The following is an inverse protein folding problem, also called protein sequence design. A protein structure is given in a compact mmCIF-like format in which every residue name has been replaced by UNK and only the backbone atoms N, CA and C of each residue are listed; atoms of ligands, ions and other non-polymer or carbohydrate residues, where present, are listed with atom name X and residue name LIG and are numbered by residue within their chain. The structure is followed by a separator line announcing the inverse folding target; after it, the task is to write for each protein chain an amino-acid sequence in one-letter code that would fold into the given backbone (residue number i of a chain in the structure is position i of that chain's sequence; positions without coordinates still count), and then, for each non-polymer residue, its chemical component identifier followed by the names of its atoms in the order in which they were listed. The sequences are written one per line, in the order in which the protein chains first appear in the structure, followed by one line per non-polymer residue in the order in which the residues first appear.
data_IF_185564454414
#
_entry.id   IF_185564454414
#
_cell.length_a   1.000
_cell.length_b   1.000
_cell.length_c   1.000
_cell.angle_alpha   90.00
_cell.angle_beta   90.00
_cell.angle_gamma   90.00
#
_symmetry.space_group_name_H-M   'P 1'
#
loop_
_entity.id
_entity.type
_entity.pdbx_description
1 polymer ?
#
# COMPACT_ATOMS: atom_id res chain seq x y z
N UNK A 1 19.94 34.30 -12.70
CA UNK A 1 20.84 34.62 -11.56
C UNK A 1 20.62 33.58 -10.56
N UNK A 2 21.59 32.40 -10.66
CA UNK A 2 21.44 30.91 -9.88
C UNK A 2 22.03 31.66 -8.29
N UNK A 3 21.29 31.10 -7.24
CA UNK A 3 21.18 31.73 -5.93
C UNK A 3 22.01 29.94 -5.53
N UNK A 4 23.45 30.17 -5.36
CA UNK A 4 24.35 29.42 -4.96
C UNK A 4 23.84 29.50 -3.06
N UNK A 5 23.35 28.08 -2.97
CA UNK A 5 23.21 27.65 -1.65
C UNK A 5 24.21 27.50 -0.56
N UNK A 6 25.18 28.46 -0.13
CA UNK A 6 26.17 28.83 1.21
C UNK A 6 25.53 28.20 2.50
N UNK A 7 26.50 27.38 3.13
CA UNK A 7 26.50 27.14 4.22
C UNK A 7 27.22 28.68 5.01
N UNK A 8 26.85 28.96 6.46
CA UNK A 8 26.90 29.81 6.86
C UNK A 8 28.86 29.45 7.36
N UNK A 9 29.44 28.18 7.09
CA UNK A 9 30.97 28.29 7.41
C UNK A 9 31.82 28.29 5.49
N UNK A 10 30.77 28.91 4.82
CA UNK A 10 31.23 28.89 3.26
C UNK A 10 31.74 27.44 2.83
N UNK A 11 31.34 26.66 2.90
CA UNK A 11 31.13 25.33 2.26
C UNK A 11 30.12 25.18 1.66
N UNK A 12 30.79 24.84 0.21
CA UNK A 12 29.88 24.00 -0.81
C UNK A 12 29.34 23.08 -0.29
N UNK A 13 27.70 22.27 -0.75
CA UNK A 13 27.24 21.40 -0.63
C UNK A 13 27.59 20.02 -1.60
N UNK A 14 28.39 19.07 -1.59
CA UNK A 14 28.32 18.13 -2.45
C UNK A 14 27.75 18.03 -3.39
N UNK A 15 28.01 17.87 -4.87
CA UNK A 15 27.12 18.38 -6.12
C UNK A 15 25.94 16.52 -6.14
N UNK A 16 26.70 15.46 -5.47
CA UNK A 16 26.11 14.05 -5.19
C UNK A 16 25.12 14.38 -4.55
N UNK A 17 24.64 14.75 -3.37
CA UNK A 17 23.53 14.91 -2.84
C UNK A 17 22.52 15.53 -3.63
N UNK A 18 22.56 16.56 -4.41
CA UNK A 18 21.66 16.94 -5.64
C UNK A 18 21.31 16.04 -6.59
N UNK A 19 22.61 15.04 -6.66
CA UNK A 19 21.90 14.45 -7.88
C UNK A 19 21.09 13.05 -7.30
N UNK A 20 21.58 12.46 -6.15
CA UNK A 20 20.08 11.70 -5.57
C UNK A 20 19.29 12.00 -5.16
N UNK A 21 18.29 13.29 -4.71
CA UNK A 21 17.72 13.74 -4.86
C UNK A 21 16.28 14.03 -6.25
N UNK A 22 17.00 13.73 -7.26
CA UNK A 22 16.42 13.80 -8.51
C UNK A 22 15.98 12.17 -9.06
N UNK A 23 17.16 11.01 -8.21
CA UNK A 23 16.74 10.16 -8.60
C UNK A 23 15.93 9.45 -7.74
N UNK A 24 15.30 9.92 -6.56
CA UNK A 24 14.48 9.42 -5.74
C UNK A 24 12.54 10.07 -6.02
N UNK A 25 12.83 10.51 -7.07
CA UNK A 25 11.57 11.25 -8.07
C UNK A 25 10.96 9.71 -8.14
N UNK A 26 9.10 9.46 -7.16
CA UNK A 26 8.64 8.45 -7.57
C UNK A 26 8.10 8.61 -9.37
N UNK A 27 8.04 7.69 -9.91
CA UNK A 27 7.79 7.33 -11.37
C UNK A 27 6.74 8.00 -11.66
N UNK A 28 6.62 9.29 -12.44
CA UNK A 28 5.55 10.11 -13.02
C UNK A 28 4.73 9.22 -12.99
N UNK A 29 3.24 9.75 -12.99
CA UNK A 29 2.03 8.70 -12.83
C UNK A 29 1.95 8.47 -15.03
N UNK A 30 1.61 7.27 -15.39
CA UNK A 30 1.44 7.37 -16.93
C UNK A 30 0.25 6.99 -17.02
N UNK A 31 -0.44 8.22 -17.52
CA UNK A 31 -1.53 8.55 -18.43
C UNK A 31 -2.41 6.66 -19.34
N UNK A 32 -3.17 6.26 -18.78
CA UNK A 32 -4.13 5.31 -19.61
C UNK A 32 -5.42 6.22 -20.87
N UNK A 33 -5.88 5.44 -21.59
CA UNK A 33 -6.92 5.51 -22.22
C UNK A 33 -8.02 6.22 -21.56
N UNK A 34 -8.60 5.22 -20.69
CA UNK A 34 -9.71 5.17 -19.84
C UNK A 34 -9.72 4.92 -17.88
N UNK A 35 -10.90 6.16 -17.06
CA UNK A 35 -11.22 5.21 -16.15
C UNK A 35 -12.63 4.60 -16.26
N UNK A 36 -13.06 3.51 -15.50
CA UNK A 36 -14.27 3.28 -15.31
C UNK A 36 -14.97 4.05 -14.02
N UNK A 37 -15.81 5.12 -14.19
CA UNK A 37 -16.61 5.89 -13.63
C UNK A 37 -18.06 5.74 -13.58
N UNK A 38 -18.81 5.12 -12.28
CA UNK A 38 -20.23 5.19 -12.64
C UNK A 38 -20.86 4.13 -13.46
N UNK A 39 -20.35 3.26 -13.57
CA UNK A 39 -21.31 2.27 -14.54
C UNK A 39 -20.42 2.36 -15.99
N UNK A 40 -19.57 3.80 -16.46
CA UNK A 40 -18.87 4.39 -18.04
C UNK A 40 -17.59 3.97 -18.01
N UNK A 41 -16.71 3.85 -19.28
CA UNK A 41 -15.91 3.80 -19.31
C UNK A 41 -15.33 5.55 -20.04
N UNK A 42 -14.91 6.36 -19.02
CA UNK A 42 -14.50 7.44 -19.09
C UNK A 42 -13.30 7.85 -19.61
N UNK A 43 -12.86 8.74 -20.66
CA UNK A 43 -11.58 9.26 -20.82
C UNK A 43 -10.89 9.72 -19.24
N UNK A 44 -9.55 9.23 -19.48
CA UNK A 44 -8.32 9.80 -18.51
C UNK A 44 -8.67 10.94 -18.15
N UNK A 45 -8.28 11.94 -19.57
CA UNK A 45 -8.63 13.71 -19.46
C UNK A 45 -10.08 14.08 -18.94
N UNK A 46 -11.08 13.35 -18.91
CA UNK A 46 -11.99 14.14 -18.80
C UNK A 46 -13.01 13.38 -17.04
N UNK A 47 -12.38 12.23 -16.74
CA UNK A 47 -12.30 11.96 -15.57
C UNK A 47 -12.13 12.70 -14.22
N UNK A 48 -12.86 13.91 -14.12
CA UNK A 48 -12.08 14.93 -13.05
C UNK A 48 -13.68 14.90 -11.94
N UNK A 49 -13.30 16.05 -11.29
CA UNK A 49 -13.94 15.97 -10.11
C UNK A 49 -14.27 17.61 -9.79
N UNK A 50 -15.45 18.42 -9.12
CA UNK A 50 -15.46 19.43 -8.66
C UNK A 50 -14.75 20.06 -7.29
N UNK A 51 -14.04 20.86 -7.58
CA UNK A 51 -13.33 21.29 -6.34
C UNK A 51 -14.15 21.12 -5.03
N UNK A 52 -15.75 21.68 -4.80
CA UNK A 52 -16.19 21.36 -3.66
C UNK A 52 -16.71 19.89 -3.74
N UNK A 53 -16.24 18.65 -4.19
CA UNK A 53 -16.75 17.71 -3.72
C UNK A 53 -16.29 17.22 -2.15
N UNK A 54 -17.55 16.78 -1.49
CA UNK A 54 -17.14 16.41 -0.07
C UNK A 54 -15.49 16.28 0.46
N UNK A 55 -15.56 15.43 -0.28
CA UNK A 55 -14.46 14.16 -0.47
C UNK A 55 -13.09 15.33 0.25
N UNK A 56 -12.80 15.94 -0.90
CA UNK A 56 -11.63 16.58 -0.91
C UNK A 56 -11.90 17.51 0.41
N UNK A 57 -12.51 18.18 0.77
CA UNK A 57 -12.76 18.84 2.10
C UNK A 57 -12.72 18.07 3.55
N UNK A 58 -13.20 16.94 3.67
CA UNK A 58 -13.63 16.58 4.48
C UNK A 58 -12.95 14.77 5.11
N UNK A 59 -11.79 14.64 3.76
CA UNK A 59 -11.94 13.33 4.08
C UNK A 59 -12.48 11.49 3.59
N UNK A 60 -14.31 12.26 3.45
CA UNK A 60 -14.87 11.31 3.17
C UNK A 60 -14.78 10.20 1.58
N UNK A 61 -14.01 10.10 2.23
CA UNK A 61 -13.81 8.64 0.84
C UNK A 61 -12.86 7.23 1.67
N UNK A 62 -13.51 6.43 0.86
CA UNK A 62 -12.34 4.68 1.21
C UNK A 62 -12.09 4.09 0.01
N UNK A 63 -11.05 3.72 0.11
CA UNK A 63 -10.62 2.99 -1.50
C UNK A 63 -9.87 1.65 -1.48
N UNK A 64 -9.13 1.27 -2.18
CA UNK A 64 -8.71 -0.12 -2.24
C UNK A 64 -7.40 0.16 -3.17
N UNK A 65 -6.19 -0.75 -3.13
CA UNK A 65 -5.35 -0.86 -3.68
C UNK A 65 -4.96 -2.20 -3.88
N UNK A 66 -5.15 -2.59 -5.62
CA UNK A 66 -5.10 -3.84 -6.24
C UNK A 66 -4.14 -3.80 -7.02
N UNK A 67 -3.50 -5.23 -7.44
CA UNK A 67 -2.32 -5.30 -8.39
C UNK A 67 -2.83 -6.09 -9.51
N UNK A 68 -2.19 -6.17 -10.63
CA UNK A 68 -2.28 -7.25 -12.08
C UNK A 68 -0.73 -7.19 -11.89
N UNK A 69 -0.63 -8.56 -12.44
CA UNK A 69 0.57 -8.72 -12.79
C UNK A 69 0.65 -9.94 -13.52
N UNK A 70 1.76 -9.77 -14.50
CA UNK A 70 2.25 -10.00 -15.82
C UNK A 70 3.30 -11.34 -15.57
N UNK A 71 2.57 -12.53 -15.55
CA UNK A 71 3.78 -14.40 -15.70
C UNK A 71 4.56 -13.92 -16.54
N UNK A 72 6.18 -13.50 -16.23
CA UNK A 72 6.88 -13.38 -17.73
C UNK A 72 7.19 -14.82 -18.80
N UNK A 73 6.73 -15.66 -18.27
CA UNK A 73 6.90 -17.26 -18.65
C UNK A 73 5.67 -17.47 -19.82
N UNK A 74 4.83 -17.32 -19.75
CA UNK A 74 3.51 -17.65 -20.00
C UNK A 74 3.06 -15.92 -20.77
N UNK A 75 3.21 -14.94 -20.11
CA UNK A 75 2.23 -13.67 -21.01
C UNK A 75 1.41 -13.80 -20.33
N UNK A 76 0.68 -14.70 -19.47
CA UNK A 76 -0.72 -14.06 -19.12
C UNK A 76 -1.13 -13.35 -17.87
N UNK A 77 -1.50 -12.97 -17.76
CA UNK A 77 -2.15 -11.52 -16.91
C UNK A 77 -3.02 -12.01 -15.77
N UNK A 78 -3.13 -11.43 -14.16
CA UNK A 78 -3.68 -11.77 -13.34
C UNK A 78 -3.68 -10.70 -12.38
N UNK A 79 -5.00 -10.45 -11.78
CA UNK A 79 -5.72 -9.72 -11.07
C UNK A 79 -5.25 -10.85 -9.44
N UNK A 80 -4.53 -10.32 -8.49
CA UNK A 80 -4.28 -10.71 -7.05
C UNK A 80 -5.13 -10.45 -6.28
N UNK A 81 -6.21 -11.63 -5.72
CA UNK A 81 -7.50 -11.36 -4.51
C UNK A 81 -8.37 -10.38 -4.95
N UNK A 82 -8.56 -9.89 -6.22
CA UNK A 82 -9.52 -9.10 -6.86
C UNK A 82 -10.70 -8.93 -5.78
N UNK A 83 -11.49 -10.36 -5.85
CA UNK A 83 -12.79 -10.39 -4.97
C UNK A 83 -12.80 -9.75 -3.43
N UNK A 84 -11.42 -10.46 -2.72
CA UNK A 84 -11.33 -9.85 -1.89
C UNK A 84 -10.98 -8.07 -1.42
N UNK A 85 -10.12 -7.66 -1.84
CA UNK A 85 -10.22 -6.30 -2.52
C UNK A 85 -11.52 -5.62 -2.27
N UNK A 86 -12.24 -6.01 -3.50
CA UNK A 86 -13.89 -5.11 -3.74
C UNK A 86 -14.98 -5.72 -2.37
N UNK A 87 -14.74 -6.73 -0.84
CA UNK A 87 -15.27 -7.14 -0.34
C UNK A 87 -14.86 -5.89 0.69
N UNK A 88 -13.51 -6.12 1.06
CA UNK A 88 -13.18 -5.44 1.63
C UNK A 88 -13.37 -3.61 1.76
N UNK A 89 -13.68 -3.21 0.19
CA UNK A 89 -13.98 -2.13 0.16
C UNK A 89 -15.65 -1.91 0.33
N UNK A 90 -16.33 -2.94 0.08
CA UNK A 90 -17.52 -3.26 0.72
C UNK A 90 -17.67 -2.67 2.40
N UNK A 91 -16.76 -3.47 3.30
CA UNK A 91 -16.71 -3.29 4.62
C UNK A 91 -16.19 -1.66 4.70
N UNK A 92 -14.94 -1.33 4.43
CA UNK A 92 -14.80 0.02 4.34
C UNK A 92 -16.15 1.00 4.34
N UNK A 93 -16.72 0.70 3.16
CA UNK A 93 -18.19 1.92 2.39
C UNK A 93 -19.19 1.51 3.95
N UNK A 94 -19.34 0.57 4.54
CA UNK A 94 -20.35 0.11 5.97
C UNK A 94 -19.92 0.65 6.73
N UNK A 95 -18.55 0.82 7.19
CA UNK A 95 -17.97 1.82 7.90
C UNK A 95 -18.33 3.05 7.86
N UNK A 96 -18.15 3.64 7.05
CA UNK A 96 -18.01 4.96 6.54
C UNK A 96 -19.54 5.29 6.25
N UNK A 97 -20.92 4.73 6.69
CA UNK A 97 -21.66 5.02 6.16
C UNK A 97 -21.95 5.76 4.51
N UNK A 98 -21.09 4.98 3.59
CA UNK A 98 -21.17 5.14 2.59
C UNK A 98 -22.21 4.42 1.84
N UNK A 99 -23.56 4.31 1.22
CA UNK A 99 -23.76 3.53 0.19
C UNK A 99 -23.09 3.38 -1.08
N UNK A 100 -23.25 1.95 -1.37
CA UNK A 100 -22.15 1.65 -2.51
C UNK A 100 -23.29 1.18 -3.40
N UNK A 101 -23.65 1.55 -4.37
CA UNK A 101 -24.40 1.14 -5.59
C UNK A 101 -24.25 -0.02 -6.62
N UNK A 102 -22.82 -1.00 -6.25
CA UNK A 102 -22.54 -1.63 -6.72
C UNK A 102 -22.19 -3.11 -6.00
N UNK A 103 -22.52 -4.26 -6.58
CA UNK A 103 -22.05 -5.10 -5.81
C UNK A 103 -20.73 -5.82 -6.28
N UNK A 104 -20.26 -6.74 -5.00
CA UNK A 104 -18.32 -6.80 -5.10
C UNK A 104 -18.21 -7.63 -6.88
N UNK A 105 -19.09 -8.77 -7.19
CA UNK A 105 -19.32 -9.30 -8.67
C UNK A 105 -19.37 -8.07 -9.71
N UNK A 106 -19.89 -6.79 -9.91
CA UNK A 106 -20.08 -5.73 -10.76
C UNK A 106 -18.74 -4.89 -10.77
N UNK A 107 -18.27 -4.70 -9.69
CA UNK A 107 -17.21 -4.15 -9.40
C UNK A 107 -15.58 -4.96 -10.05
N UNK A 108 -15.69 -6.65 -9.82
CA UNK A 108 -14.77 -7.27 -9.86
C UNK A 108 -15.34 -7.06 -11.50
N UNK A 109 -15.70 -7.66 -12.09
CA UNK A 109 -15.92 -7.35 -13.83
C UNK A 109 -15.89 -5.66 -14.30
N UNK A 110 -16.02 -4.57 -13.62
CA UNK A 110 -15.41 -3.45 -13.96
C UNK A 110 -14.37 -3.27 -13.78
N UNK A 111 -13.39 -3.62 -13.21
CA UNK A 111 -12.21 -3.64 -12.94
C UNK A 111 -11.09 -4.23 -14.00
N UNK A 112 -11.72 -5.75 -14.70
CA UNK A 112 -11.36 -6.50 -15.45
C UNK A 112 -11.82 -6.20 -17.03
N UNK A 113 -12.68 -5.39 -17.15
CA UNK A 113 -13.39 -4.52 -17.95
C UNK A 113 -11.94 -3.06 -18.73
N UNK A 114 -11.72 -2.45 -17.19
CA UNK A 114 -10.64 -1.50 -17.66
C UNK A 114 -9.85 -1.85 -17.84
N UNK A 115 -9.18 -2.58 -17.19
CA UNK A 115 -7.99 -3.27 -17.47
C UNK A 115 -7.68 -3.82 -19.08
N UNK A 116 -8.76 -4.24 -19.64
CA UNK A 116 -9.13 -4.69 -20.86
C UNK A 116 -9.33 -3.55 -22.34
N UNK A 117 -9.79 -2.59 -21.88
CA UNK A 117 -10.25 -0.89 -22.34
C UNK A 117 -8.64 -0.46 -22.69
N UNK A 118 -7.62 -0.64 -21.29
CA UNK A 118 -6.48 -0.17 -21.50
C UNK A 118 -5.37 -0.62 -22.25
N UNK A 119 -5.85 -1.76 -22.20
CA UNK A 119 -4.72 -3.06 -22.85
C UNK A 119 -3.73 -3.32 -22.46
N UNK A 120 -3.86 -2.88 -20.70
CA UNK A 120 -2.80 -3.46 -19.73
C UNK A 120 -2.61 -4.69 -19.51
N UNK A 121 -1.06 -5.28 -18.90
CA UNK A 121 -0.91 -6.77 -18.59
C UNK A 121 -0.77 -6.60 -17.52
N UNK A 122 0.38 -5.15 -17.06
CA UNK A 122 0.64 -5.14 -15.54
C UNK A 122 0.09 -3.73 -15.31
N UNK A 123 -0.35 -3.92 -13.75
CA UNK A 123 -0.78 -2.53 -13.39
C UNK A 123 -1.38 -2.50 -12.18
N UNK A 124 -1.20 -1.46 -11.42
CA UNK A 124 -1.73 -1.19 -10.35
C UNK A 124 -3.13 -0.39 -10.34
N UNK A 125 -3.96 -1.08 -9.58
CA UNK A 125 -5.60 -1.02 -9.33
C UNK A 125 -6.13 0.04 -8.29
N UNK A 126 -7.11 1.03 -8.44
CA UNK A 126 -7.20 1.90 -7.40
C UNK A 126 -8.94 2.03 -7.22
N UNK A 127 -9.48 1.24 -6.52
CA UNK A 127 -10.64 1.57 -6.74
C UNK A 127 -10.91 2.46 -5.38
N UNK A 128 -12.15 3.67 -6.33
CA UNK A 128 -12.17 4.50 -4.87
C UNK A 128 -13.71 5.07 -4.54
N UNK A 129 -14.12 4.96 -3.64
CA UNK A 129 -15.83 5.47 -3.52
C UNK A 129 -15.40 6.36 -2.26
N UNK A 130 -16.29 7.97 -2.83
CA UNK A 130 -15.86 9.39 -2.31
C UNK A 130 -17.72 9.85 -2.56
N UNK A 131 -17.66 10.91 -1.45
CA UNK A 131 -18.58 11.65 -1.52
C UNK A 131 -18.25 12.96 -2.44
N UNK A 132 -19.24 13.43 -3.55
CA UNK A 132 -18.67 14.24 -4.75
C UNK A 132 -19.33 15.28 -4.08
N UNK A 133 -19.34 16.01 -5.16
CA UNK A 133 -20.47 17.03 -5.40
C UNK A 133 -21.71 17.57 -5.26
N UNK A 134 -22.09 18.02 -3.98
CA UNK A 134 -23.88 18.18 -3.90
C UNK A 134 -23.65 19.00 -2.86
N UNK A 135 -23.48 18.92 -1.38
CA UNK A 135 -23.18 19.61 -0.25
C UNK A 135 -21.99 19.26 0.92
N UNK A 136 -22.20 20.38 1.83
CA UNK A 136 -21.13 20.63 2.21
C UNK A 136 -21.25 20.77 3.48
N UNK A 137 -20.69 20.38 4.62
CA UNK A 137 -20.76 20.60 6.24
C UNK A 137 -20.07 19.01 6.57
N UNK A 138 -19.94 19.05 8.30
CA UNK A 138 -19.50 17.84 8.33
C UNK A 138 -20.91 16.68 8.12
N UNK A 139 -22.25 17.28 8.33
CA UNK A 139 -23.02 16.19 7.48
C UNK A 139 -22.77 15.87 6.12
N UNK A 140 -22.71 14.18 5.92
CA UNK A 140 -22.83 14.33 4.29
C UNK A 140 -23.73 13.84 3.78
N UNK A 141 -24.90 13.75 4.20
CA UNK A 141 -26.01 13.22 4.14
C UNK A 141 -26.80 13.98 2.80
N UNK A 142 -27.16 13.54 1.72
CA UNK A 142 -27.57 13.97 0.78
C UNK A 142 -26.35 14.41 -0.57
N UNK A 143 -25.17 14.12 0.10
CA UNK A 143 -24.23 14.19 -0.75
C UNK A 143 -23.82 13.02 -1.68
N UNK A 144 -23.68 13.05 -3.20
CA UNK A 144 -24.14 12.07 -4.13
C UNK A 144 -22.55 11.05 -3.48
N UNK A 145 -22.45 9.66 -3.93
CA UNK A 145 -21.51 9.07 -3.96
C UNK A 145 -20.88 8.73 -5.15
N UNK A 146 -19.33 8.74 -5.73
CA UNK A 146 -19.52 8.78 -7.15
C UNK A 146 -17.92 7.49 -6.45
N UNK A 147 -18.20 6.39 -7.52
CA UNK A 147 -17.60 5.08 -7.54
C UNK A 147 -16.58 5.23 -9.01
N UNK A 148 -15.06 4.94 -8.65
CA UNK A 148 -14.34 4.71 -9.80
C UNK A 148 -13.40 3.81 -9.82
N UNK A 149 -12.92 3.26 -10.64
CA UNK A 149 -11.73 2.17 -10.77
C UNK A 149 -10.64 2.76 -11.60
N UNK A 150 -9.72 3.06 -11.00
CA UNK A 150 -8.51 3.70 -12.48
C UNK A 150 -7.26 2.40 -12.11
N UNK A 151 -6.70 2.42 -13.15
CA UNK A 151 -5.53 1.89 -13.47
C UNK A 151 -4.69 2.20 -14.32
N UNK A 152 -3.47 1.94 -14.02
CA UNK A 152 -1.92 2.42 -14.66
C UNK A 152 -0.50 1.48 -14.34
N UNK A 153 0.07 2.05 -15.55
CA UNK A 153 1.33 1.21 -15.56
C UNK A 153 2.16 1.26 -14.37
N UNK A 154 2.88 0.12 -13.40
CA UNK A 154 3.81 0.30 -11.97
C UNK A 154 4.13 -0.60 -12.00
N UNK A 155 5.12 -0.18 -11.65
CA UNK A 155 6.89 -1.21 -11.49
C UNK A 155 7.12 -1.45 -9.98
N UNK A 156 7.88 -0.47 -9.49
CA UNK A 156 8.06 -0.50 -7.86
C UNK A 156 7.98 0.45 -7.18
N UNK A 157 7.27 -0.03 -5.93
CA UNK A 157 6.84 1.27 -5.23
C UNK A 157 8.00 1.49 -4.07
N UNK A 158 9.17 1.06 -3.83
CA UNK A 158 10.35 1.28 -2.85
C UNK A 158 11.45 1.11 -3.67
N UNK A 159 11.34 1.47 -4.96
CA UNK A 159 12.46 1.21 -5.53
C UNK A 159 12.97 -0.16 -6.13
N UNK A 160 13.48 0.05 -7.44
CA UNK A 160 14.42 -1.35 -8.61
C UNK A 160 14.72 -2.11 -7.47
N UNK A 161 15.60 -1.92 -6.45
CA UNK A 161 16.44 -2.83 -5.71
C UNK A 161 16.12 -3.27 -4.58
N UNK A 162 14.75 -2.75 -4.04
CA UNK A 162 14.09 -2.64 -3.05
C UNK A 162 13.63 -4.08 -2.83
N UNK A 163 13.67 -5.12 -3.32
CA UNK A 163 12.97 -6.64 -3.15
C UNK A 163 14.06 -7.34 -2.94
N UNK A 164 15.33 -6.78 -3.18
CA UNK A 164 16.39 -7.80 -3.28
C UNK A 164 17.71 -7.15 -1.95
N UNK A 165 17.38 -6.00 -1.84
CA UNK A 165 18.75 -5.34 -1.11
C UNK A 165 18.24 -4.90 0.76
N UNK A 166 16.46 -4.75 0.40
CA UNK A 166 16.36 -4.17 1.31
C UNK A 166 16.13 -2.00 1.54
N UNK A 167 15.14 -2.35 2.19
CA UNK A 167 15.12 -0.68 2.35
C UNK A 167 15.68 -0.03 4.04
N UNK A 168 16.29 1.22 3.89
CA UNK A 168 16.44 1.59 5.21
C UNK A 168 14.89 2.52 6.05
N UNK A 169 14.87 2.07 7.11
CA UNK A 169 13.47 2.89 7.28
C UNK A 169 13.46 3.36 9.19
N UNK A 170 12.98 4.52 9.50
CA UNK A 170 12.77 4.79 10.37
C UNK A 170 11.65 4.61 11.82
N UNK A 171 11.69 4.43 12.42
CA UNK A 171 10.46 4.99 13.88
C UNK A 171 9.87 5.95 13.60
N UNK A 172 8.57 6.23 13.31
CA UNK A 172 8.04 7.46 13.15
C UNK A 172 8.11 8.22 14.77
N UNK A 173 8.10 9.50 14.87
CA UNK A 173 7.92 10.16 15.94
C UNK A 173 6.29 10.27 15.66
N UNK A 174 6.03 10.20 15.07
CA UNK A 174 3.98 10.38 14.42
C UNK A 174 3.29 8.94 15.02
N UNK A 175 2.49 9.08 15.86
CA UNK A 175 1.78 8.03 16.63
C UNK A 175 0.86 7.33 15.38
N UNK A 176 0.66 5.79 15.41
CA UNK A 176 -0.33 5.42 14.74
C UNK A 176 -2.02 5.79 15.65
N UNK A 177 -2.89 6.59 14.76
CA UNK A 177 -4.55 7.16 15.16
C UNK A 177 -5.15 6.21 16.05
N UNK A 178 -5.69 6.66 17.08
CA UNK A 178 -6.60 5.58 17.82
C UNK A 178 -7.64 4.46 17.06
N UNK A 179 -7.92 3.57 17.73
CA UNK A 179 -8.79 2.84 16.88
C UNK A 179 -10.19 3.57 16.96
N UNK A 180 -10.65 4.24 17.92
CA UNK A 180 -11.53 4.78 18.44
C UNK A 180 -11.60 6.08 17.44
N UNK A 181 -10.55 6.67 16.84
CA UNK A 181 -11.06 7.92 15.82
C UNK A 181 -11.24 7.48 14.66
N UNK A 182 -10.16 6.88 13.87
CA UNK A 182 -10.89 6.18 12.18
C UNK A 182 -10.47 4.88 12.79
N UNK A 183 -11.09 4.20 12.40
CA UNK A 183 -11.20 2.94 12.37
C UNK A 183 -9.81 1.70 11.42
N UNK A 184 -9.02 1.76 12.34
CA UNK A 184 -8.19 0.52 11.26
C UNK A 184 -8.52 -0.33 9.92
N UNK A 185 -9.47 -0.74 10.37
CA UNK A 185 -10.35 -2.34 9.07
C UNK A 185 -11.49 -1.00 8.65
N UNK A 186 -10.71 -0.09 8.48
CA UNK A 186 -11.52 0.96 7.00
C UNK A 186 -10.65 1.53 6.34
N UNK A 187 -9.86 1.08 5.50
CA UNK A 187 -9.44 1.74 4.48
C UNK A 187 -9.71 3.16 3.81
N UNK A 188 -9.80 4.40 4.94
CA UNK A 188 -10.05 5.56 4.64
C UNK A 188 -8.85 6.65 4.16
N UNK A 189 -9.39 7.21 3.52
CA UNK A 189 -8.10 8.38 2.59
C UNK A 189 -7.84 8.97 3.57
N UNK A 190 -9.11 9.36 4.67
CA UNK A 190 -8.47 10.43 5.92
C UNK A 190 -7.30 10.08 6.61
N UNK A 191 -7.69 8.81 7.00
CA UNK A 191 -6.05 8.18 7.58
C UNK A 191 -4.96 8.50 6.98
N UNK A 192 -4.53 8.94 5.58
CA UNK A 192 -3.42 8.85 4.85
C UNK A 192 -2.33 9.80 4.90
N UNK A 193 -3.64 11.18 5.57
CA UNK A 193 -2.76 12.55 5.86
C UNK A 193 -1.71 12.34 7.14
N UNK A 194 -2.21 10.68 8.16
CA UNK A 194 -1.36 10.51 9.13
C UNK A 194 -0.02 9.57 8.42
N UNK A 195 -0.23 8.89 8.07
CA UNK A 195 0.62 8.30 6.66
C UNK A 195 1.89 9.25 5.98
N UNK A 196 1.34 10.26 5.48
CA UNK A 196 1.91 11.61 4.94
C UNK A 196 2.84 11.86 6.16
N UNK A 197 2.53 12.15 7.09
CA UNK A 197 3.40 12.79 8.12
C UNK A 197 4.65 12.13 8.45
N UNK A 198 3.88 10.66 8.61
CA UNK A 198 5.53 10.00 8.87
C UNK A 198 6.25 9.93 8.20
N UNK A 199 5.97 9.41 6.85
CA UNK A 199 6.58 9.28 5.27
C UNK A 199 7.37 10.41 5.31
N UNK A 200 6.98 11.98 5.28
CA UNK A 200 7.53 12.85 5.16
C UNK A 200 8.66 13.16 6.25
N UNK A 201 7.99 12.91 7.27
CA UNK A 201 9.68 12.99 8.21
C UNK A 201 10.69 12.08 8.49
N UNK A 202 10.31 10.80 7.87
CA UNK A 202 11.24 9.33 7.62
C UNK A 202 12.16 9.79 6.37
N UNK A 203 11.79 10.44 4.81
CA UNK A 203 12.53 11.50 3.70
C UNK A 203 12.97 12.62 4.32
N UNK A 204 12.68 13.06 5.01
CA UNK A 204 13.31 14.06 6.03
C UNK A 204 14.76 13.83 6.47
N UNK A 205 14.87 12.41 7.42
CA UNK A 205 15.93 11.57 8.10
C UNK A 205 16.61 10.63 7.27
N UNK A 206 16.65 10.37 6.09
CA UNK A 206 16.95 9.45 4.79
C UNK A 206 16.65 8.68 5.08
N UNK A 207 15.67 8.28 5.70
CA UNK A 207 14.48 6.80 5.48
C UNK A 207 14.23 6.67 4.09
N UNK A 208 13.78 5.32 3.46
CA UNK A 208 12.53 5.31 2.59
C UNK A 208 11.46 5.11 2.89
N UNK A 209 11.68 5.10 4.21
CA UNK A 209 10.09 4.52 4.74
C UNK A 209 9.68 4.59 6.07
N UNK A 210 8.90 4.37 6.68
CA UNK A 210 8.47 4.69 8.34
C UNK A 210 8.10 3.26 8.91
N UNK A 211 7.89 3.05 10.05
CA UNK A 211 7.26 2.46 11.02
C UNK A 211 6.71 3.27 12.10
N UNK A 212 5.41 3.02 12.46
CA UNK A 212 4.29 3.69 13.06
C UNK A 212 4.25 2.71 14.29
N UNK A 213 4.50 3.58 15.05
CA UNK A 213 3.95 3.23 16.78
C UNK A 213 2.28 3.43 17.24
N UNK A 214 1.52 2.51 17.75
CA UNK A 214 0.49 3.29 18.70
C UNK A 214 0.41 4.08 19.83
N UNK A 215 -0.53 4.16 20.44
CA UNK A 215 -0.20 5.31 21.50
C UNK A 215 0.37 4.42 22.94
N UNK A 216 0.12 3.21 22.82
CA UNK A 216 0.89 2.12 23.63
C UNK A 216 2.30 1.91 23.35
N UNK A 217 3.06 2.63 22.31
CA UNK A 217 4.34 2.28 22.03
C UNK A 217 4.39 1.09 21.39
N UNK A 218 3.35 0.14 20.92
CA UNK A 218 3.30 -0.45 19.75
C UNK A 218 3.70 -0.90 18.92
N UNK A 219 4.37 -1.69 18.01
CA UNK A 219 4.38 -1.47 16.17
C UNK A 219 3.24 -1.74 15.56
N UNK A 220 2.60 -1.08 14.88
CA UNK A 220 1.43 -1.21 14.05
C UNK A 220 1.81 -1.77 12.55
N UNK A 221 1.99 -1.05 11.72
CA UNK A 221 2.34 -1.05 10.86
C UNK A 221 3.17 -0.41 9.60
N UNK A 222 3.41 -0.43 8.77
CA UNK A 222 4.57 1.17 7.70
C UNK A 222 3.42 2.50 7.56
N UNK A 223 3.60 2.92 6.57
CA UNK A 223 2.79 4.32 5.71
C UNK A 223 1.89 4.12 5.13
N UNK A 224 1.64 2.91 4.55
CA UNK A 224 0.69 2.11 3.91
C UNK A 224 1.06 0.39 3.50
N UNK A 225 1.86 -0.09 4.58
CA UNK A 225 1.98 -1.67 4.50
C UNK A 225 2.00 -2.03 6.03
N UNK A 226 1.98 -3.47 5.96
CA UNK A 226 2.00 -4.17 6.90
C UNK A 226 3.39 -4.67 7.47
N UNK A 227 3.79 -5.58 8.47
CA UNK A 227 5.21 -5.71 9.03
C UNK A 227 4.79 -7.17 9.79
N UNK A 228 5.95 -7.41 9.43
CA UNK A 228 6.81 -8.70 9.68
C UNK A 228 8.11 -8.71 10.44
N UNK A 229 8.52 -10.00 11.25
CA UNK A 229 9.71 -9.49 12.00
C UNK A 229 9.86 -11.12 11.77
N UNK A 230 10.98 -11.74 11.53
CA UNK A 230 11.55 -12.95 11.81
C UNK A 230 12.40 -13.17 12.81
N UNK A 231 12.34 -13.97 14.05
CA UNK A 231 13.33 -13.93 14.70
C UNK A 231 13.24 -15.47 15.70
N UNK A 232 14.27 -15.73 15.54
CA UNK A 232 14.86 -17.55 15.95
C UNK A 232 13.89 -18.31 15.19
N UNK A 233 13.55 -18.23 13.91
CA UNK A 233 13.00 -19.13 13.33
C UNK A 233 10.93 -18.82 13.05
N UNK A 234 11.25 -18.04 14.13
CA UNK A 234 9.18 -17.42 13.91
C UNK A 234 9.07 -16.04 13.17
N UNK A 235 8.08 -16.53 12.35
CA UNK A 235 7.28 -15.02 12.17
C UNK A 235 6.47 -14.76 12.61
N UNK A 236 6.60 -13.39 13.23
CA UNK A 236 5.72 -12.65 14.16
C UNK A 236 5.14 -11.20 13.02
N UNK A 237 3.98 -10.68 13.60
CA UNK A 237 2.89 -9.80 12.91
C UNK A 237 2.09 -9.25 14.00
N UNK A 238 2.14 -7.67 14.26
CA UNK A 238 1.62 -7.03 14.88
C UNK A 238 -0.27 -7.76 15.25
N UNK A 239 -0.72 -7.60 16.12
CA UNK A 239 -2.58 -8.15 15.86
C UNK A 239 -3.12 -7.53 15.58
N UNK A 240 -4.06 -7.21 14.86
CA UNK A 240 -5.31 -6.58 14.43
C UNK A 240 -5.69 -5.34 16.02
N UNK A 241 -5.34 -5.95 16.97
CA UNK A 241 -5.73 -5.13 17.88
C UNK A 241 -5.18 -3.78 18.27
N UNK A 242 -3.68 -3.88 17.94
CA UNK A 242 -2.90 -3.08 18.21
C UNK A 242 -2.89 -1.87 16.89
N UNK A 243 -4.02 -1.74 16.37
CA UNK A 243 -4.23 -0.83 15.34
C UNK A 243 -4.07 -1.02 13.85
N UNK A 244 -3.89 -1.64 13.32
CA UNK A 244 -2.88 -1.89 12.00
C UNK A 244 -4.77 -2.02 10.74
N UNK A 245 -4.27 -2.00 9.62
CA UNK A 245 -5.35 -2.55 8.80
C UNK A 245 -5.25 -4.03 8.69
N UNK A 246 -6.79 -4.55 8.69
CA UNK A 246 -6.25 -6.47 8.03
C UNK A 246 -5.83 -6.13 6.26
N UNK A 247 -4.55 -6.85 6.25
CA UNK A 247 -3.82 -6.62 4.93
C UNK A 247 -4.43 -7.52 4.71
N UNK A 248 -4.57 -7.83 3.10
CA UNK A 248 -4.84 -9.09 2.32
C UNK A 248 -3.45 -9.60 1.82
N UNK A 249 -2.32 -8.89 1.50
CA UNK A 249 -0.91 -9.42 1.41
C UNK A 249 -0.71 -9.91 2.87
N UNK A 250 -0.90 -9.34 4.03
CA UNK A 250 -0.46 -9.75 4.87
C UNK A 250 -1.00 -11.30 5.07
N UNK A 251 -2.10 -11.44 5.30
CA UNK A 251 -3.23 -12.90 5.36
C UNK A 251 -2.41 -14.06 4.56
N UNK A 252 -2.06 -12.95 3.43
CA UNK A 252 -1.30 -13.72 2.18
C UNK A 252 -0.17 -14.59 2.56
N UNK A 253 0.78 -13.91 3.30
CA UNK A 253 1.81 -14.03 3.80
C UNK A 253 1.76 -15.26 4.83
N UNK A 254 1.02 -14.83 5.73
CA UNK A 254 0.56 -15.95 6.70
C UNK A 254 0.40 -17.09 6.70
N UNK A 255 -1.12 -17.28 5.30
CA UNK A 255 -1.16 -18.98 4.39
C UNK A 255 0.31 -19.56 4.24
N UNK A 256 0.88 -18.32 3.11
CA UNK A 256 2.31 -19.20 2.77
C UNK A 256 3.26 -19.70 3.87
N UNK A 257 3.55 -18.98 4.66
CA UNK A 257 4.37 -19.34 5.66
C UNK A 257 3.91 -20.77 6.60
N UNK A 258 2.75 -21.31 6.43
CA UNK A 258 2.24 -22.39 6.96
C UNK A 258 2.42 -23.46 6.03
N UNK A 259 1.92 -22.92 4.81
CA UNK A 259 2.69 -23.93 3.74
C UNK A 259 4.12 -24.42 3.68
N UNK A 260 4.70 -23.72 4.02
CA UNK A 260 6.01 -23.88 4.07
C UNK A 260 7.16 -24.29 5.48
N UNK A 261 5.71 -24.68 6.43
CA UNK A 261 5.91 -24.96 7.88
C UNK A 261 6.83 -24.12 8.56
N UNK A 262 6.84 -22.79 8.67
CA UNK A 262 7.23 -21.58 9.36
C UNK A 262 6.15 -21.27 9.99
N UNK A 263 6.35 -21.37 11.61
CA UNK A 263 5.63 -21.14 12.15
C UNK A 263 4.96 -19.61 12.41
N UNK A 264 4.06 -19.21 12.66
CA UNK A 264 3.73 -17.98 12.72
C UNK A 264 3.14 -17.61 13.68
N UNK A 265 2.83 -15.94 14.12
CA UNK A 265 2.83 -15.48 15.80
C UNK A 265 2.39 -14.39 15.24
N UNK A 266 0.99 -14.02 15.77
CA UNK A 266 0.02 -12.64 15.69
C UNK A 266 0.38 -12.43 17.25
N UNK A 267 1.46 -10.97 17.25
CA UNK A 267 1.94 -11.38 18.90
C UNK A 267 2.17 -9.16 18.80
N UNK A 268 2.21 -8.62 19.95
CA UNK A 268 2.36 -7.00 20.21
C UNK A 268 3.62 -7.62 20.07
N UNK A 269 4.37 -6.34 19.43
CA UNK A 269 5.58 -6.16 19.36
C UNK A 269 6.41 -4.55 19.80
N UNK A 270 7.24 -4.61 20.08
CA UNK A 270 8.04 -3.23 20.98
C UNK A 270 9.24 -2.69 19.61
N UNK A 271 9.45 -1.56 19.76
CA UNK A 271 10.36 -1.12 19.04
C UNK A 271 11.75 -1.86 18.76
N UNK A 272 12.21 -2.39 20.29
CA UNK A 272 12.75 -2.94 20.84
C UNK A 272 13.30 -4.27 19.93
N UNK A 273 12.50 -5.12 19.84
CA UNK A 273 11.70 -5.78 19.00
C UNK A 273 12.34 -6.25 17.72
N UNK A 274 11.99 -4.55 16.69
CA UNK A 274 13.00 -4.89 15.76
C UNK A 274 14.21 -4.33 15.43
N UNK A 275 14.56 -4.07 16.91
CA UNK A 275 16.41 -4.06 16.70
C UNK A 275 17.14 -5.15 17.02
N UNK A 276 16.57 -6.45 17.21
CA UNK A 276 17.09 -7.66 17.61
C UNK A 276 16.56 -8.56 16.94
N UNK A 277 15.67 -7.91 15.96
CA UNK A 277 15.11 -8.99 14.56
C UNK A 277 16.14 -9.76 13.52
N UNK A 278 16.01 -10.76 13.32
CA UNK A 278 16.61 -11.13 12.34
C UNK A 278 16.68 -11.13 11.18
N UNK A 279 15.42 -10.70 10.76
CA UNK A 279 14.53 -10.44 9.60
C UNK A 279 13.70 -9.76 9.87
N UNK A 280 13.36 -8.55 8.80
CA UNK A 280 12.42 -7.85 8.64
C UNK A 280 11.43 -7.48 7.29
N UNK A 281 10.42 -7.66 7.20
CA UNK A 281 10.34 -6.95 6.30
C UNK A 281 8.68 -6.37 6.48
N UNK A 282 8.15 -5.99 5.29
CA UNK A 282 6.67 -5.07 5.13
C UNK A 282 6.31 -5.42 4.29
N UNK A 283 4.49 -5.82 4.10
CA UNK A 283 4.10 -6.14 2.48
C UNK A 283 2.69 -5.54 2.48
N UNK A 284 2.16 -5.64 1.37
CA UNK A 284 1.15 -4.85 0.63
C UNK A 284 1.30 -4.93 -0.82
N UNK A 285 0.04 -4.52 -1.21
CA UNK A 285 -0.25 -4.36 -2.32
C UNK A 285 0.62 -3.68 -3.33
N UNK A 286 1.13 -2.72 -3.09
CA UNK A 286 2.23 -1.69 -3.59
C UNK A 286 3.50 -2.30 -3.13
N UNK A 287 3.68 -2.57 -2.07
CA UNK A 287 5.29 -2.85 -1.76
C UNK A 287 5.43 -3.90 -1.52
N UNK A 288 4.22 -5.40 -2.10
CA UNK A 288 4.69 -6.49 -2.47
C UNK A 288 5.33 -7.19 -1.42
N UNK A 289 6.26 -7.81 -1.01
CA UNK A 289 7.03 -8.40 -0.01
C UNK A 289 8.84 -7.29 0.25
N UNK A 290 8.45 -6.15 0.66
CA UNK A 290 9.82 -5.59 0.50
C UNK A 290 10.48 -5.60 1.88
N UNK A 291 11.66 -6.44 1.99
CA UNK A 291 12.74 -6.35 3.28
C UNK A 291 13.74 -5.29 3.69
N UNK A 292 13.37 -5.16 4.63
CA UNK A 292 14.11 -3.95 5.48
C UNK A 292 15.40 -4.26 5.76
N UNK A 293 16.53 -3.41 5.37
CA UNK A 293 17.47 -3.55 5.62
C UNK A 293 18.64 -2.96 6.43
N UNK A 294 17.64 -1.86 6.95
CA UNK A 294 17.88 -1.14 8.53
C UNK A 294 16.69 -0.32 9.03
N UNK A 295 17.01 -0.56 10.52
CA UNK A 295 15.92 0.28 11.34
C UNK A 295 16.52 1.46 12.10
N UNK A 296 16.49 2.71 12.12
CA UNK A 296 16.70 3.81 12.83
C UNK A 296 18.61 3.78 12.93
N UNK A 297 19.11 3.35 11.93
CA UNK A 297 20.71 3.36 11.37
C UNK A 297 21.38 1.67 12.53
N UNK A 298 20.88 1.23 12.44
CA UNK A 298 20.39 -0.21 13.01
C UNK A 298 20.62 -1.29 11.99
N UNK A 299 21.50 -1.72 11.49
CA UNK A 299 21.41 -3.08 10.59
C UNK A 299 20.45 -3.89 10.63
N UNK A 300 19.75 -4.69 9.78
CA UNK A 300 18.85 -5.78 10.28
C UNK A 300 19.69 -6.82 9.59
N UNK A 301 20.39 -6.22 8.39
CA UNK A 301 21.04 -7.14 7.55
C UNK A 301 20.79 -7.41 6.19
N UNK A 302 20.86 -8.29 4.90
CA UNK A 302 20.06 -8.56 3.73
C UNK A 302 18.99 -10.09 4.37
N UNK A 303 17.74 -9.80 3.27
CA UNK A 303 16.82 -10.40 3.25
C UNK A 303 17.66 -11.91 3.51
N UNK A 304 16.84 -12.52 4.45
CA UNK A 304 17.28 -13.95 4.69
C UNK A 304 16.75 -15.24 4.35
N UNK A 305 16.60 -16.46 4.83
CA UNK A 305 16.13 -17.36 4.39
C UNK A 305 14.79 -17.44 4.24
N UNK A 306 14.22 -16.87 5.44
CA UNK A 306 12.50 -17.23 5.90
C UNK A 306 12.32 -16.25 4.67
N UNK A 307 12.66 -15.03 4.79
CA UNK A 307 11.68 -13.91 3.79
C UNK A 307 11.91 -14.22 2.29
N UNK A 308 13.45 -15.00 2.20
CA UNK A 308 13.45 -14.85 0.10
C UNK A 308 12.50 -16.12 0.28
N UNK A 309 12.34 -17.24 1.27
CA UNK A 309 11.31 -18.36 0.51
C UNK A 309 10.12 -17.80 0.62
N UNK A 310 9.30 -17.22 1.08
CA UNK A 310 8.39 -16.28 1.39
C UNK A 310 7.90 -15.47 -0.26
N UNK A 311 9.00 -14.50 0.08
CA UNK A 311 9.56 -14.21 -1.39
C UNK A 311 8.99 -14.82 -2.56
N UNK A 312 9.50 -16.00 -2.48
CA UNK A 312 10.26 -16.68 -3.81
C UNK A 312 8.24 -17.56 -4.10
N UNK A 313 7.28 -17.98 -3.18
CA UNK A 313 6.23 -18.50 -3.35
C UNK A 313 5.47 -17.15 -3.08
N UNK A 314 5.28 -16.17 -2.82
CA UNK A 314 4.16 -14.99 -3.05
C UNK A 314 4.22 -14.88 -4.95
N UNK A 315 5.48 -14.59 -5.30
CA UNK A 315 5.54 -14.08 -6.58
C UNK A 315 5.01 -15.70 -7.61
N UNK A 316 5.29 -16.89 -7.05
CA UNK A 316 4.90 -18.33 -8.00
C UNK A 316 3.25 -18.20 -7.88
N UNK A 317 3.02 -17.76 -6.64
CA UNK A 317 0.95 -17.29 -6.79
C UNK A 317 0.93 -16.23 -7.27
N UNK A 318 0.98 -15.31 -7.37
CA UNK A 318 0.59 -14.34 -8.22
C UNK A 318 0.64 -14.40 -9.59
N UNK A 319 1.79 -15.06 -10.35
CA UNK A 319 1.89 -15.53 -11.34
C UNK A 319 1.18 -16.72 -12.14
N UNK A 320 0.89 -17.60 -11.03
CA UNK A 320 -0.41 -18.33 -11.48
C UNK A 320 0.48 -19.40 -11.51
N UNK A 321 1.39 -19.83 -10.74
CA UNK A 321 2.23 -21.24 -10.58
C UNK A 321 1.53 -22.31 -10.30
N UNK A 322 0.99 -21.65 -8.81
CA UNK A 322 0.44 -22.34 -7.67
C UNK A 322 -1.19 -22.97 -7.66
N UNK A 323 -1.08 -24.34 -8.83
CA UNK A 323 -2.93 -24.60 -8.32
C UNK A 323 -3.41 -24.33 -7.32
N UNK A 324 -3.20 -24.36 -6.17
CA UNK A 324 -4.05 -24.56 -5.04
C UNK A 324 -4.39 -23.13 -4.59
N UNK A 325 -3.83 -21.80 -5.00
CA UNK A 325 -4.08 -20.67 -5.37
C UNK A 325 -4.98 -19.80 -6.42
N UNK A 326 -5.18 -21.20 -7.49
CA UNK A 326 -5.63 -20.48 -8.71
C UNK A 326 -7.02 -19.68 -8.15
N UNK A 327 -7.83 -20.06 -7.19
CA UNK A 327 -9.14 -19.16 -6.49
C UNK A 327 -8.45 -17.30 -6.53
N UNK A 328 -7.61 -17.45 -6.18
CA UNK A 328 -7.00 -15.73 -5.83
C UNK A 328 -6.95 -14.93 -6.88
N UNK A 329 -7.11 -15.53 -8.30
CA UNK A 329 -6.72 -14.93 -9.38
C UNK A 329 -7.87 -14.94 -9.86
N UNK A 330 -7.59 -13.71 -10.72
CA UNK A 330 -8.88 -12.92 -12.07
C UNK A 330 -7.99 -13.24 -13.11
N UNK A 331 -7.88 -13.84 -13.91
CA UNK A 331 -7.34 -13.63 -15.34
C UNK A 331 -8.06 -12.48 -16.15
N UNK A 332 -7.14 -11.45 -17.08
CA UNK A 332 -7.38 -10.50 -17.66
C UNK A 332 -7.47 -10.81 -19.06
#
# INVERSE_FOLDING_TARGET
MAQTDERPDGSLRPAKQSQQRREDAMAELTEVDYIWKNGEMVPWAECTTHVLSHSLHYGSAVFEGARCYEDPESGKSYVFRLRDHMERLHRSCKIAMIDLPYSVDELCQATVDVIRANKLKKCYIRPLVYRGYGQMGVDPTGAPVDVIIAVWPWDSYLGPDALENGVPVGVSSWRQRSINAIPPSMKSAASYMNSILAKLEAKQHGYVEAIMLNEQGLVCEGTGENLFVVRDGILSTPPLSDGLLEGITRDTIMCLADDLDIPVLEESLTRSDLYIADEVFFTGSAAELTPIGSIDDRPVGKPGEITRAIQARFFDVVYGRVEEYADWLTEI
#
